data_IF_946490651205
#
_entry.id   IF_946490651205
#
_cell.length_a   1.000
_cell.length_b   1.000
_cell.length_c   1.000
_cell.angle_alpha   90.00
_cell.angle_beta   90.00
_cell.angle_gamma   90.00
#
_symmetry.space_group_name_H-M   'P 1'
#
loop_
_entity.id
_entity.type
_entity.pdbx_description
1 polymer ?
#
# COMPACT_ATOMS: atom_id res chain seq x y z
N UNK A 1 -7.54 9.40 -10.43
CA UNK A 1 -7.96 8.16 -10.73
C UNK A 1 -7.82 7.35 -10.39
N UNK A 2 -8.69 6.40 -9.46
CA UNK A 2 -7.96 5.44 -8.89
C UNK A 2 -6.95 4.30 -9.33
N UNK A 3 -6.27 4.03 -9.03
CA UNK A 3 -5.43 2.80 -9.42
C UNK A 3 -5.64 1.83 -8.49
N UNK A 4 -5.36 0.20 -9.38
CA UNK A 4 -5.57 -0.97 -8.97
C UNK A 4 -4.57 -1.70 -9.35
N UNK A 5 -4.01 -2.89 -8.60
CA UNK A 5 -3.19 -3.61 -8.41
C UNK A 5 -3.61 -4.88 -7.62
N UNK A 6 -3.93 -5.68 -8.55
CA UNK A 6 -4.06 -6.87 -8.64
C UNK A 6 -2.74 -8.43 -8.33
N UNK A 7 -2.89 -9.19 -7.45
CA UNK A 7 -1.67 -10.09 -7.69
C UNK A 7 -1.55 -11.08 -6.76
N UNK A 8 -0.80 -12.27 -6.95
CA UNK A 8 -0.56 -13.02 -5.68
C UNK A 8 0.83 -13.33 -5.11
N UNK A 9 1.06 -13.49 -3.88
CA UNK A 9 2.35 -13.98 -3.35
C UNK A 9 3.58 -12.31 -2.82
N UNK A 10 4.02 -12.18 -2.45
CA UNK A 10 5.32 -11.20 -2.17
C UNK A 10 5.69 -10.60 -3.63
N UNK A 11 4.98 -9.33 -3.58
CA UNK A 11 5.44 -8.82 -5.10
C UNK A 11 4.86 -7.05 -4.91
N UNK A 12 5.90 -6.49 -4.87
CA UNK A 12 5.59 -4.98 -5.31
C UNK A 12 5.11 -4.56 -6.24
N UNK A 13 4.21 -3.37 -6.49
CA UNK A 13 3.65 -3.01 -7.51
C UNK A 13 4.45 -2.03 -8.61
N UNK A 14 4.47 -2.22 -9.94
CA UNK A 14 4.71 -1.07 -10.73
C UNK A 14 4.59 0.39 -9.64
N UNK A 15 5.85 1.09 -10.50
CA UNK A 15 5.82 2.63 -9.79
C UNK A 15 4.98 2.94 -10.50
N UNK A 16 3.69 3.71 -9.57
CA UNK A 16 2.85 5.00 -9.91
C UNK A 16 2.82 6.67 -9.21
N UNK A 17 2.60 7.36 -10.04
CA UNK A 17 2.59 8.54 -9.61
C UNK A 17 1.04 8.51 -9.05
N UNK A 18 1.55 9.46 -7.48
CA UNK A 18 0.79 10.44 -6.56
C UNK A 18 1.29 11.79 -6.54
N UNK A 19 0.45 12.75 -6.61
CA UNK A 19 0.83 13.68 -5.93
C UNK A 19 0.44 14.59 -4.57
N UNK A 20 0.76 15.52 -3.81
CA UNK A 20 0.82 15.83 -2.75
C UNK A 20 -0.91 15.85 -2.35
N UNK A 21 -1.07 15.27 -1.08
CA UNK A 21 -2.61 15.25 -1.21
C UNK A 21 -3.05 14.31 0.00
N UNK A 22 -4.06 13.95 0.25
CA UNK A 22 -4.76 12.95 0.99
C UNK A 22 -5.68 11.91 0.32
N UNK A 23 -4.84 10.63 0.36
CA UNK A 23 -5.70 9.12 -0.29
C UNK A 23 -5.85 8.02 0.62
N UNK A 24 -7.22 7.19 0.30
CA UNK A 24 -7.55 6.12 0.48
C UNK A 24 -6.98 4.88 -0.25
N UNK A 25 -6.09 3.96 0.51
CA UNK A 25 -5.69 3.02 0.02
C UNK A 25 -6.60 1.84 0.68
N UNK A 26 -7.20 0.93 -0.29
CA UNK A 26 -8.08 0.06 0.06
C UNK A 26 -6.94 -1.43 -0.36
N UNK A 27 -7.13 -2.35 0.48
CA UNK A 27 -6.53 -3.51 0.57
C UNK A 27 -7.36 -4.60 1.03
N UNK A 28 -7.09 -5.76 -0.37
CA UNK A 28 -8.51 -7.24 -0.07
C UNK A 28 -6.74 -8.04 0.07
N UNK A 29 -7.05 -8.75 0.69
CA UNK A 29 -5.94 -9.88 1.01
C UNK A 29 -6.70 -11.11 1.44
N UNK A 30 -6.36 -12.45 0.62
CA UNK A 30 -7.52 -13.41 1.08
C UNK A 30 -6.39 -15.14 0.85
N UNK A 31 -6.68 -15.96 1.58
CA UNK A 31 -5.82 -16.92 1.84
C UNK A 31 -4.21 -17.05 2.11
N UNK A 32 -3.91 -15.66 2.94
CA UNK A 32 -2.28 -15.40 3.33
C UNK A 32 -2.41 -15.61 4.95
N UNK A 33 -1.20 -16.18 5.27
CA UNK A 33 -1.13 -16.46 6.78
C UNK A 33 -0.74 -15.29 7.43
N UNK A 34 0.06 -13.73 6.75
CA UNK A 34 0.38 -12.69 6.97
C UNK A 34 -0.01 -11.87 5.83
N UNK A 35 -0.50 -10.62 6.40
CA UNK A 35 -0.67 -9.59 5.26
C UNK A 35 0.29 -8.13 5.87
N UNK A 36 1.02 -7.34 4.89
CA UNK A 36 2.06 -6.88 5.25
C UNK A 36 2.20 -5.61 3.74
N UNK A 37 1.25 -4.76 3.59
CA UNK A 37 1.85 -3.49 2.62
C UNK A 37 2.35 -2.32 3.25
N UNK A 38 3.22 -1.70 2.46
CA UNK A 38 4.46 -0.49 2.67
C UNK A 38 3.93 0.40 1.58
N UNK A 39 3.80 1.69 1.88
CA UNK A 39 4.10 2.37 1.14
C UNK A 39 5.91 3.18 0.93
N UNK A 40 6.30 2.93 -0.44
CA UNK A 40 7.65 3.04 -0.36
C UNK A 40 7.99 4.36 -1.67
N UNK A 41 8.42 5.39 -0.83
CA UNK A 41 8.60 6.59 -2.16
C UNK A 41 9.89 5.84 -3.33
N UNK A 42 10.46 6.83 -4.19
CA UNK A 42 10.95 6.69 -5.27
C UNK A 42 12.48 5.87 -5.09
N UNK A 43 13.09 6.08 -3.81
CA UNK A 43 13.99 5.73 -3.63
C UNK A 43 14.27 4.57 -2.77
N UNK A 44 12.72 4.11 -2.43
CA UNK A 44 12.95 2.97 -2.10
C UNK A 44 12.50 3.11 -0.55
N UNK A 45 12.27 3.84 0.31
CA UNK A 45 12.42 4.88 1.53
C UNK A 45 10.73 4.18 1.77
N UNK A 46 10.55 4.00 3.11
CA UNK A 46 8.51 3.75 3.53
C UNK A 46 8.31 5.32 4.00
N UNK A 47 7.02 5.28 3.68
CA UNK A 47 6.89 6.37 4.47
C UNK A 47 6.54 6.52 5.71
N UNK A 48 6.64 7.42 6.52
CA UNK A 48 6.65 7.67 8.05
C UNK A 48 5.66 8.82 8.07
N UNK A 49 4.78 8.36 9.22
CA UNK A 49 3.79 9.31 10.08
C UNK A 49 4.48 9.22 10.86
N UNK A 50 4.34 10.46 11.65
CA UNK A 50 5.21 11.03 12.86
C UNK A 50 6.38 10.53 12.85
N UNK A 51 7.20 10.41 11.83
CA UNK A 51 8.41 9.41 12.20
C UNK A 51 8.76 8.21 12.85
N UNK A 52 7.66 7.50 12.11
CA UNK A 52 7.44 6.47 12.69
C UNK A 52 7.17 5.30 11.42
N UNK A 53 7.93 4.70 10.68
CA UNK A 53 7.24 3.73 9.87
C UNK A 53 6.01 2.96 9.70
N UNK A 54 5.04 3.35 9.86
CA UNK A 54 3.46 2.26 9.59
C UNK A 54 3.08 2.11 8.54
N UNK A 55 3.58 0.42 7.97
CA UNK A 55 2.86 0.05 7.20
C UNK A 55 0.90 0.10 6.97
N UNK A 56 0.98 0.23 5.80
CA UNK A 56 -0.42 0.45 5.21
C UNK A 56 -1.33 -0.70 5.89
N UNK A 57 -1.02 -1.98 5.96
CA UNK A 57 -1.61 -3.13 7.00
C UNK A 57 -0.54 -3.84 7.59
N UNK A 58 -0.65 -4.51 8.60
CA UNK A 58 0.07 -5.35 9.50
C UNK A 58 -1.26 -6.27 9.97
N UNK A 59 -1.37 -7.55 8.89
CA UNK A 59 -2.34 -8.57 9.61
C UNK A 59 -2.16 -10.20 9.53
N UNK A 60 -2.57 -10.97 10.27
CA UNK A 60 -2.60 -12.09 10.29
C UNK A 60 -4.00 -12.65 9.25
N UNK A 61 -3.81 -13.18 8.25
CA UNK A 61 -4.92 -13.72 8.02
C UNK A 61 -5.76 -13.46 6.56
N UNK A 62 -7.41 -13.02 6.83
CA UNK A 62 -7.34 -12.37 5.79
C UNK A 62 -7.73 -10.77 6.30
N UNK A 63 -7.47 -9.58 5.47
CA UNK A 63 -7.89 -8.60 5.81
C UNK A 63 -8.33 -8.05 4.20
N UNK A 64 -8.91 -6.87 4.95
CA UNK A 64 -10.30 -6.28 3.97
C UNK A 64 -10.36 -5.21 4.74
N UNK A 65 -9.54 -3.71 4.38
CA UNK A 65 -9.66 -2.35 5.16
C UNK A 65 -9.25 -1.21 4.41
N UNK A 66 -9.51 -0.37 4.63
CA UNK A 66 -9.08 1.31 4.05
C UNK A 66 -8.17 1.92 4.94
N UNK A 67 -7.08 2.13 4.41
CA UNK A 67 -6.07 3.10 5.36
C UNK A 67 -6.06 4.20 4.65
N UNK A 68 -6.33 5.44 5.32
CA UNK A 68 -6.55 7.27 4.83
C UNK A 68 -4.65 7.66 4.84
N UNK A 69 -4.38 8.07 4.20
CA UNK A 69 -2.84 8.26 4.16
C UNK A 69 -2.51 9.76 4.24
N UNK A 70 -2.02 11.06 4.50
CA UNK A 70 -1.30 11.89 4.25
C UNK A 70 -0.11 12.07 3.18
N UNK A 71 -0.21 12.30 1.86
CA UNK A 71 1.07 12.27 0.93
C UNK A 71 1.75 13.45 1.30
N UNK A 72 3.05 14.13 1.55
CA UNK A 72 3.29 15.19 1.83
C UNK A 72 4.29 15.79 0.51
N UNK A 73 4.49 14.85 -0.52
CA UNK A 73 5.65 15.00 -1.50
C UNK A 73 4.58 14.26 -2.59
N UNK A 74 5.05 15.08 -4.12
CA UNK A 74 4.15 14.18 -5.54
C UNK A 74 5.58 13.70 -5.80
N UNK A 75 5.74 12.67 -5.56
CA UNK A 75 6.77 11.77 -6.07
C UNK A 75 5.80 10.64 -7.04
N UNK A 76 6.79 9.61 -7.41
CA UNK A 76 6.27 8.13 -8.25
C UNK A 76 6.42 7.32 -6.92
N UNK A 77 5.73 6.57 -6.41
CA UNK A 77 5.46 5.31 -5.61
C UNK A 77 5.64 4.08 -5.88
N UNK A 78 5.92 3.16 -5.16
CA UNK A 78 5.37 1.86 -4.78
C UNK A 78 4.69 1.52 -3.58
N UNK A 79 3.97 -0.33 -3.57
CA UNK A 79 3.94 -0.57 -2.73
C UNK A 79 4.55 -1.91 -2.89
N UNK A 80 5.12 -2.03 -1.70
CA UNK A 80 5.79 -3.61 -1.39
C UNK A 80 4.52 -4.28 -0.89
N UNK A 81 4.10 -5.36 -1.44
CA UNK A 81 3.64 -5.94 -0.72
C UNK A 81 3.64 -7.22 -0.23
N UNK A 82 3.65 -8.29 0.90
CA UNK A 82 4.11 -9.07 1.58
C UNK A 82 2.64 -9.89 2.31
N UNK A 83 2.73 -11.07 1.39
CA UNK A 83 1.51 -11.71 1.24
C UNK A 83 1.70 -13.04 0.59
N UNK A 84 0.83 -14.55 1.12
CA UNK A 84 1.85 -15.46 0.15
C UNK A 84 0.19 -15.96 -0.95
N UNK A 85 -0.47 -15.54 -0.39
CA UNK A 85 -2.40 -15.74 -1.15
C UNK A 85 -2.25 -14.18 -2.34
N UNK A 86 -3.83 -14.24 -2.27
CA UNK A 86 -4.10 -12.98 -3.62
C UNK A 86 -4.18 -11.78 -2.72
N UNK A 87 -3.94 -10.53 -3.49
CA UNK A 87 -4.84 -9.53 -3.38
C UNK A 87 -5.01 -8.71 -3.82
N UNK A 88 -5.69 -7.74 -3.79
CA UNK A 88 -5.50 -6.44 -4.51
C UNK A 88 -5.45 -4.91 -3.55
N UNK A 89 -4.86 -4.38 -3.85
CA UNK A 89 -4.26 -2.99 -3.54
C UNK A 89 -4.95 -1.89 -4.76
N UNK A 90 -5.41 -1.26 -3.94
CA UNK A 90 -6.22 0.20 -4.84
C UNK A 90 -5.87 1.45 -3.83
N UNK A 91 -5.39 2.41 -4.78
CA UNK A 91 -5.12 3.78 -4.18
C UNK A 91 -6.03 5.18 -4.91
N UNK A 92 -6.64 5.66 -4.30
CA UNK A 92 -7.74 6.78 -4.74
C UNK A 92 -7.30 8.40 -3.69
N UNK A 93 -7.37 9.66 -4.09
CA UNK A 93 -7.96 10.47 -3.35
C UNK A 93 -9.02 10.88 -2.89
N UNK A 94 -8.89 11.06 -1.28
CA UNK A 94 -9.71 10.86 -0.45
C UNK A 94 -10.75 12.13 -0.52
#
# INVERSE_FOLDING_TARGET
>A
MPQTFTGAANKATPFFRIDEGTYNFSIIAANNDVVGVHLMDFEGNDIEVDYREMPLAFHEGLYDDVVTVAVNESNNYLMNVICDGNRTVSVAEA
#
